data_IF_277717330175
#
_entry.id   IF_277717330175
#
_cell.length_a   1.000
_cell.length_b   1.000
_cell.length_c   1.000
_cell.angle_alpha   90.00
_cell.angle_beta   90.00
_cell.angle_gamma   90.00
#
_symmetry.space_group_name_H-M   'P 1'
#
loop_
_entity.id
_entity.type
_entity.pdbx_description
1 polymer ?
#
# COMPACT_ATOMS: atom_id res chain seq x y z
N UNK A 1 11.25 4.04 -9.86
CA UNK A 1 10.87 3.17 -10.67
C UNK A 1 10.34 1.55 -9.55
N UNK A 2 9.02 1.23 -9.62
CA UNK A 2 8.76 0.32 -9.06
C UNK A 2 9.60 -0.92 -9.10
N UNK A 3 9.82 -1.36 -10.17
CA UNK A 3 10.41 -2.70 -10.34
C UNK A 3 12.00 -2.49 -9.11
N UNK A 4 12.85 -1.72 -9.29
CA UNK A 4 13.71 -1.18 -8.29
C UNK A 4 13.32 -1.13 -7.26
N UNK A 5 11.97 -0.97 -6.60
CA UNK A 5 11.97 -1.14 -5.25
C UNK A 5 11.39 -2.22 -4.56
N UNK A 6 10.71 -3.22 -5.65
CA UNK A 6 10.72 -4.53 -5.09
C UNK A 6 12.23 -5.29 -5.00
N UNK A 7 12.87 -5.20 -6.15
CA UNK A 7 14.51 -5.58 -6.05
C UNK A 7 15.12 -5.21 -4.64
N UNK A 8 14.92 -4.00 -4.42
CA UNK A 8 15.44 -3.22 -3.08
C UNK A 8 14.79 -3.59 -1.47
N UNK A 9 13.22 -4.32 -1.59
CA UNK A 9 12.74 -4.71 -0.62
C UNK A 9 12.98 -6.41 -0.64
N UNK A 10 13.45 -7.13 -1.47
CA UNK A 10 14.14 -8.52 -1.11
C UNK A 10 15.37 -8.57 -1.09
N UNK A 11 16.05 -7.63 -1.62
CA UNK A 11 17.54 -7.58 -0.88
C UNK A 11 17.10 -7.18 1.00
N UNK A 12 16.66 -6.31 1.00
CA UNK A 12 16.41 -6.19 2.90
C UNK A 12 15.35 -7.49 3.25
N UNK A 13 14.97 -7.67 3.03
CA UNK A 13 13.95 -9.40 3.37
C UNK A 13 14.88 -10.17 3.42
N UNK A 14 16.59 -10.83 2.67
CA UNK A 14 16.77 -11.47 2.88
C UNK A 14 17.81 -11.78 3.99
N UNK A 15 18.16 -10.82 4.99
CA UNK A 15 18.46 -10.65 5.78
C UNK A 15 18.04 -11.20 6.91
N UNK A 16 16.48 -11.22 6.94
CA UNK A 16 15.46 -11.67 7.95
C UNK A 16 15.19 -12.85 8.28
N UNK A 17 14.83 -13.43 9.61
CA UNK A 17 14.66 -15.11 9.58
C UNK A 17 13.04 -15.03 9.18
N UNK A 18 12.76 -15.92 8.40
CA UNK A 18 11.10 -16.78 8.12
C UNK A 18 10.59 -15.82 6.62
N UNK A 19 11.75 -14.94 5.86
CA UNK A 19 11.09 -13.80 4.85
C UNK A 19 10.99 -15.07 3.58
N UNK A 20 10.86 -16.19 3.71
CA UNK A 20 11.12 -17.12 2.29
C UNK A 20 9.46 -17.35 2.23
N UNK A 21 8.85 -16.70 2.49
CA UNK A 21 7.00 -17.14 2.16
C UNK A 21 6.60 -15.70 1.43
N UNK A 22 7.35 -14.39 2.13
CA UNK A 22 7.07 -13.32 1.67
C UNK A 22 8.10 -12.98 0.35
N UNK A 23 9.68 -13.54 0.38
CA UNK A 23 10.24 -13.21 -0.63
C UNK A 23 9.99 -14.19 -1.83
N UNK A 24 9.34 -15.45 -1.79
CA UNK A 24 8.85 -15.77 -2.65
C UNK A 24 7.39 -15.46 -3.40
N UNK A 25 6.91 -14.92 -2.67
CA UNK A 25 5.01 -14.27 -3.31
C UNK A 25 6.18 -13.01 -4.20
N UNK A 26 6.80 -12.24 -3.72
CA UNK A 26 7.33 -11.00 -4.71
C UNK A 26 8.16 -11.09 -5.57
N UNK A 27 8.42 -13.05 -5.54
CA UNK A 27 9.20 -13.53 -6.83
C UNK A 27 8.74 -13.58 -7.80
N UNK A 28 6.99 -14.46 -7.28
CA UNK A 28 6.11 -14.67 -8.40
C UNK A 28 5.47 -13.42 -8.72
N UNK A 29 5.38 -12.26 -8.30
CA UNK A 29 4.63 -10.96 -8.59
C UNK A 29 5.65 -10.50 -9.71
N UNK A 30 6.75 -10.48 -9.89
CA UNK A 30 7.63 -10.37 -10.54
C UNK A 30 7.85 -10.83 -11.90
N UNK A 31 7.83 -12.44 -11.61
CA UNK A 31 7.79 -13.66 -12.26
C UNK A 31 6.35 -13.23 -13.29
N UNK A 32 4.87 -13.03 -12.88
CA UNK A 32 3.85 -12.81 -13.19
C UNK A 32 3.75 -11.76 -14.47
N UNK A 33 4.25 -10.67 -14.12
CA UNK A 33 4.54 -9.17 -14.76
C UNK A 33 5.24 -9.12 -16.56
N UNK A 34 5.75 -10.22 -16.53
CA UNK A 34 6.54 -11.11 -17.42
C UNK A 34 5.44 -11.94 -18.35
N UNK A 35 4.38 -12.35 -17.83
CA UNK A 35 3.55 -13.45 -18.94
C UNK A 35 2.12 -12.88 -19.47
N UNK A 36 2.65 -11.67 -19.65
CA UNK A 36 1.44 -11.04 -20.92
C UNK A 36 0.51 -9.70 -20.42
N UNK A 37 -0.69 -9.67 -20.87
CA UNK A 37 -1.35 -8.46 -20.34
C UNK A 37 -1.97 -8.79 -18.58
N UNK A 38 -2.19 -8.46 -18.30
CA UNK A 38 -2.96 -8.64 -16.64
C UNK A 38 -4.31 -8.90 -16.84
N UNK A 39 -4.70 -10.00 -16.00
CA UNK A 39 -5.87 -10.12 -15.91
C UNK A 39 -6.82 -10.52 -14.28
N UNK A 40 -7.65 -10.83 -13.62
CA UNK A 40 -8.62 -10.99 -12.61
C UNK A 40 -7.47 -12.81 -12.44
N UNK A 41 -7.39 -13.37 -13.10
CA UNK A 41 -6.98 -14.93 -12.75
C UNK A 41 -5.46 -14.59 -12.50
N UNK A 42 -4.54 -14.00 -13.00
CA UNK A 42 -3.26 -13.74 -12.30
C UNK A 42 -3.36 -13.17 -11.30
N UNK A 43 -4.13 -12.60 -10.72
CA UNK A 43 -4.10 -11.56 -9.47
C UNK A 43 -4.82 -12.70 -8.69
N UNK A 44 -5.93 -13.35 -9.11
CA UNK A 44 -6.32 -14.31 -8.17
C UNK A 44 -5.61 -15.56 -7.78
N UNK A 45 -4.62 -15.82 -8.81
CA UNK A 45 -3.69 -16.88 -8.84
C UNK A 45 -2.64 -16.56 -7.75
N UNK A 46 -1.94 -15.25 -7.32
CA UNK A 46 -1.44 -14.89 -6.97
C UNK A 46 -2.00 -14.25 -5.38
N UNK A 47 -3.07 -13.83 -5.40
CA UNK A 47 -3.74 -13.95 -4.24
C UNK A 47 -4.22 -15.27 -3.20
N UNK A 48 -4.22 -16.04 -4.12
CA UNK A 48 -4.11 -17.66 -4.00
C UNK A 48 -5.98 -17.67 -2.69
N UNK A 49 -5.54 -18.40 -1.25
CA UNK A 49 -6.71 -18.34 -0.39
C UNK A 49 -6.77 -17.17 0.00
N UNK A 50 -5.63 -16.00 -0.54
CA UNK A 50 -6.03 -14.82 0.75
C UNK A 50 -5.16 -14.87 1.65
N UNK A 51 -4.24 -15.40 1.68
CA UNK A 51 -2.86 -15.09 2.56
C UNK A 51 -2.21 -14.07 2.22
N UNK A 52 -1.38 -13.78 3.78
CA UNK A 52 -0.84 -12.30 3.40
C UNK A 52 0.35 -12.33 2.85
N UNK A 53 1.36 -13.24 2.27
CA UNK A 53 2.23 -12.65 1.08
C UNK A 53 1.11 -12.99 0.00
N UNK A 54 0.49 -13.68 -0.23
CA UNK A 54 -0.33 -13.91 -1.34
C UNK A 54 -1.01 -12.84 -1.49
N UNK A 55 -1.60 -11.75 -0.49
CA UNK A 55 -2.11 -10.71 -1.03
C UNK A 55 -1.43 -9.30 -1.33
N UNK A 56 -0.18 -9.39 -0.83
CA UNK A 56 0.94 -8.19 -0.86
C UNK A 56 1.42 -8.70 -2.18
N UNK A 57 1.63 -9.91 -3.09
CA UNK A 57 2.19 -10.32 -4.11
C UNK A 57 1.43 -9.72 -5.42
N UNK A 58 0.13 -9.98 -4.78
CA UNK A 58 -1.28 -9.27 -5.98
C UNK A 58 -0.71 -7.98 -5.98
N UNK A 59 -1.07 -7.32 -4.45
CA UNK A 59 -0.66 -5.79 -4.48
C UNK A 59 0.22 -5.16 -5.13
N UNK A 60 1.50 -6.07 -5.82
CA UNK A 60 2.93 -5.22 -5.78
C UNK A 60 2.51 -5.65 -7.29
N UNK A 61 1.90 -6.92 -8.18
CA UNK A 61 1.87 -7.51 -9.38
C UNK A 61 0.90 -6.46 -9.94
N UNK A 62 -0.33 -5.83 -9.32
CA UNK A 62 -1.12 -4.86 -9.66
C UNK A 62 -0.63 -3.11 -9.68
N UNK A 63 0.42 -3.01 -8.97
CA UNK A 63 0.79 -1.86 -8.69
C UNK A 63 2.07 -1.49 -10.34
N UNK A 64 2.58 -2.95 -10.25
CA UNK A 64 3.57 -2.89 -11.76
C UNK A 64 2.97 -3.13 -12.75
N UNK A 65 1.87 -3.44 -13.47
CA UNK A 65 1.20 -3.85 -14.09
C UNK A 65 0.39 -2.74 -14.54
N UNK A 66 -0.42 -1.74 -13.73
CA UNK A 66 -1.20 -0.58 -13.96
C UNK A 66 -0.73 0.47 -14.46
N UNK A 67 -1.65 0.78 -15.45
CA UNK A 67 -1.10 1.78 -16.31
C UNK A 67 -1.63 3.53 -15.28
N UNK A 68 -2.42 3.10 -14.81
CA UNK A 68 -2.84 4.24 -13.96
C UNK A 68 -3.44 3.73 -12.57
N UNK A 69 -3.33 4.76 -11.27
CA UNK A 69 -3.92 4.46 -10.44
C UNK A 69 -5.46 3.67 -10.20
N UNK A 70 -6.47 4.03 -11.46
CA UNK A 70 -7.44 3.70 -11.69
C UNK A 70 -7.18 2.14 -12.20
N UNK A 71 -6.56 2.00 -13.06
CA UNK A 71 -6.31 0.00 -13.81
C UNK A 71 -5.82 -0.39 -12.36
N UNK A 72 -4.83 -0.15 -12.08
CA UNK A 72 -4.03 -0.94 -10.45
C UNK A 72 -5.48 -1.12 -9.59
N UNK A 73 -6.16 -0.13 -9.08
CA UNK A 73 -7.33 0.01 -8.20
C UNK A 73 -8.12 -1.34 -8.91
N UNK A 74 -8.91 -0.90 -10.07
CA UNK A 74 -9.58 -1.90 -10.86
C UNK A 74 -9.08 -3.60 -10.87
N UNK A 75 -7.72 -3.92 -11.39
CA UNK A 75 -7.21 -4.60 -11.34
C UNK A 75 -7.36 -5.53 -10.20
N UNK A 76 -7.15 -5.04 -9.21
CA UNK A 76 -6.84 -5.89 -7.81
C UNK A 76 -8.25 -6.00 -7.19
N UNK A 77 -9.45 -5.44 -7.32
CA UNK A 77 -10.44 -5.75 -7.06
C UNK A 77 -11.34 -6.37 -7.72
N UNK A 78 -11.09 -6.77 -8.75
CA UNK A 78 -12.12 -8.06 -9.86
C UNK A 78 -11.64 -8.74 -9.81
N UNK A 79 -11.17 -9.39 -8.79
CA UNK A 79 -10.51 -11.26 -8.47
C UNK A 79 -11.77 -11.29 -7.66
N UNK A 80 -11.46 -12.84 -7.56
CA UNK A 80 -12.32 -13.92 -6.66
C UNK A 80 -10.86 -13.66 -5.07
N UNK A 81 -12.18 -13.14 -4.12
CA UNK A 81 -10.88 -13.72 -2.77
C UNK A 81 -11.18 -12.03 -2.37
N UNK A 82 -10.40 -11.68 -1.00
CA UNK A 82 -10.55 -10.73 -0.27
C UNK A 82 -10.07 -9.63 -1.42
N UNK A 83 -10.93 -9.09 -1.85
CA UNK A 83 -10.83 -7.94 -2.76
C UNK A 83 -10.51 -6.41 -2.32
N UNK A 84 -11.41 -6.30 -0.80
CA UNK A 84 -11.26 -5.34 -0.50
C UNK A 84 -9.59 -5.21 0.26
N UNK A 85 -9.44 -6.47 0.75
CA UNK A 85 -7.91 -5.78 1.24
C UNK A 85 -6.56 -5.63 0.00
N UNK A 86 -6.82 -6.55 -0.98
CA UNK A 86 -6.24 -6.87 -2.24
C UNK A 86 -6.14 -4.72 -2.97
N UNK A 87 -7.00 -3.98 -2.71
CA UNK A 87 -7.30 -2.89 -3.25
C UNK A 87 -7.16 -2.27 -2.36
N UNK A 88 -6.84 -2.04 -0.81
CA UNK A 88 -6.19 -1.34 0.41
C UNK A 88 -5.03 -0.97 0.12
N UNK A 89 -4.16 -2.82 0.02
CA UNK A 89 -2.67 -2.98 -0.22
C UNK A 89 -2.20 -2.18 -2.09
N UNK A 90 -2.89 -2.34 -2.88
CA UNK A 90 -2.44 -1.88 -4.00
C UNK A 90 -3.03 -0.40 -4.00
N UNK A 91 -4.01 0.06 -3.21
CA UNK A 91 -4.50 1.97 -3.37
C UNK A 91 -3.12 2.35 -2.13
N UNK A 92 -2.51 1.74 -1.55
CA UNK A 92 -1.15 2.40 -0.79
C UNK A 92 -0.57 2.39 -1.43
N UNK A 93 0.26 1.42 -2.18
CA UNK A 93 1.49 1.59 -3.06
C UNK A 93 1.40 1.92 -4.40
N UNK A 94 0.27 2.48 -5.08
CA UNK A 94 -0.05 3.28 -6.09
C UNK A 94 -0.19 4.94 -5.39
N UNK A 95 -0.90 5.03 -4.20
CA UNK A 95 -0.58 6.34 -3.59
C UNK A 95 0.54 6.89 -3.35
N UNK A 96 1.48 5.98 -2.77
CA UNK A 96 2.89 6.10 -2.73
C UNK A 96 3.46 6.39 -4.00
N UNK A 97 3.70 5.63 -5.05
CA UNK A 97 3.99 6.11 -6.25
C UNK A 97 3.78 7.78 -6.68
N UNK A 98 2.44 7.48 -7.12
CA UNK A 98 1.83 8.67 -7.28
C UNK A 98 1.56 10.07 -6.93
N UNK A 99 1.60 9.87 -5.71
CA UNK A 99 0.88 10.89 -4.88
C UNK A 99 -0.61 10.82 -4.45
N UNK A 100 -1.57 11.38 -3.70
CA UNK A 100 -3.03 11.74 -3.76
C UNK A 100 -3.72 12.39 -4.89
N UNK A 101 -2.75 13.34 -5.61
CA UNK A 101 -3.20 13.87 -6.99
C UNK A 101 -3.60 13.02 -8.02
N UNK A 102 -2.79 11.94 -8.19
CA UNK A 102 -3.44 10.67 -9.13
C UNK A 102 -4.49 10.19 -9.09
N UNK A 103 -5.25 9.87 -7.29
CA UNK A 103 -6.56 9.34 -7.38
C UNK A 103 -7.49 10.11 -8.06
N UNK A 104 -8.71 9.28 -8.46
CA UNK A 104 -9.42 9.12 -9.16
C UNK A 104 -10.83 10.23 -8.54
N UNK A 105 -10.62 11.33 -8.78
CA UNK A 105 -11.46 12.41 -8.42
C UNK A 105 -13.43 12.28 -8.21
N UNK A 106 -13.94 11.74 -8.72
CA UNK A 106 -14.59 10.80 -8.75
C UNK A 106 -15.29 9.62 -7.86
N UNK A 107 -14.38 8.97 -7.50
CA UNK A 107 -14.37 7.97 -6.25
C UNK A 107 -13.99 8.39 -5.12
N UNK A 108 -12.92 9.68 -5.02
CA UNK A 108 -12.85 10.35 -4.05
C UNK A 108 -14.37 11.12 -3.55
N UNK A 109 -15.29 11.45 -4.10
CA UNK A 109 -15.96 12.18 -3.77
C UNK A 109 -17.37 11.09 -3.20
N UNK A 110 -17.41 10.04 -3.22
CA UNK A 110 -18.04 8.81 -2.73
C UNK A 110 -17.44 8.21 -1.71
N UNK A 111 -16.13 8.72 -1.03
CA UNK A 111 -15.61 8.14 -0.19
C UNK A 111 -15.78 8.19 1.33
N UNK A 112 -16.38 7.54 1.98
CA UNK A 112 -16.95 7.29 3.34
C UNK A 112 -15.77 7.75 4.13
N UNK A 113 -15.33 8.47 5.13
CA UNK A 113 -14.74 9.26 5.86
C UNK A 113 -13.54 9.66 5.27
N UNK A 114 -13.60 10.16 4.46
CA UNK A 114 -12.23 11.04 3.67
C UNK A 114 -12.12 12.32 4.38
N UNK A 115 -12.43 13.09 5.18
CA UNK A 115 -12.04 14.06 5.82
C UNK A 115 -11.15 13.33 7.02
N UNK A 116 -11.45 12.49 7.66
CA UNK A 116 -10.80 11.99 8.36
C UNK A 116 -10.07 11.37 8.27
N UNK A 117 -9.69 10.46 6.87
CA UNK A 117 -8.27 9.88 6.38
C UNK A 117 -7.28 10.78 5.92
N UNK A 118 -7.48 11.82 5.32
CA UNK A 118 -6.84 12.92 5.06
C UNK A 118 -6.18 13.99 6.19
N UNK A 119 -7.49 14.07 7.28
CA UNK A 119 -6.46 14.44 8.56
C UNK A 119 -5.33 13.33 9.18
N UNK A 120 -5.97 12.45 9.13
CA UNK A 120 -5.15 11.72 9.62
C UNK A 120 -3.54 11.22 8.65
N UNK A 121 -3.67 11.10 7.43
CA UNK A 121 -2.60 11.37 6.78
C UNK A 121 -2.21 12.75 6.83
N UNK A 122 -2.14 13.95 7.09
CA UNK A 122 -1.75 15.23 7.24
C UNK A 122 -0.89 14.92 7.89
N UNK A 123 -1.60 14.88 9.45
CA UNK A 123 -0.99 14.39 10.66
C UNK A 123 -0.07 13.37 10.99
N UNK A 124 0.17 12.08 10.22
CA UNK A 124 0.96 11.30 9.68
C UNK A 124 2.28 11.83 8.96
N UNK A 125 2.23 12.56 8.27
CA UNK A 125 3.03 13.36 7.18
C UNK A 125 3.77 14.36 8.29
N UNK A 126 3.19 14.96 8.83
CA UNK A 126 3.36 15.96 9.88
C UNK A 126 4.19 15.52 11.11
N UNK A 127 4.15 14.39 11.46
CA UNK A 127 4.94 13.83 12.20
C UNK A 127 5.77 13.42 12.17
N UNK A 128 6.16 12.24 10.76
CA UNK A 128 7.28 12.15 10.13
C UNK A 128 8.06 12.96 9.38
N UNK A 129 7.88 14.09 9.47
CA UNK A 129 8.54 15.61 8.48
C UNK A 129 9.47 16.49 9.47
N UNK A 130 8.01 17.02 10.81
CA UNK A 130 8.42 17.89 11.28
C UNK A 130 8.45 17.07 12.93
N UNK A 131 8.62 15.44 13.52
CA UNK A 131 8.62 15.54 14.80
C UNK A 131 8.99 16.27 15.84
N UNK A 132 10.52 16.99 15.13
CA UNK A 132 11.07 17.39 16.54
C UNK A 132 10.23 19.33 16.19
N UNK A 133 9.89 19.14 15.83
CA UNK A 133 8.82 20.91 16.15
C UNK A 133 7.04 20.53 16.98
N UNK A 134 6.74 19.29 17.13
CA UNK A 134 5.59 18.47 17.67
C UNK A 134 5.74 18.02 19.09
N UNK A 135 7.24 17.39 19.19
CA UNK A 135 8.29 16.77 20.40
C UNK A 135 9.39 17.22 20.37
N UNK A 136 9.91 17.04 21.95
CA UNK A 136 10.44 17.00 22.95
C UNK A 136 11.19 16.12 23.45
N UNK A 137 12.03 15.84 23.87
CA UNK A 137 12.29 14.59 24.99
C UNK A 137 11.44 14.19 25.95
N UNK A 138 10.80 15.78 26.50
CA UNK A 138 9.78 15.62 27.86
C UNK A 138 8.73 15.86 27.44
N UNK A 139 8.28 16.47 26.18
CA UNK A 139 6.38 17.23 26.65
C UNK A 139 6.02 17.08 24.83
N UNK A 140 5.31 17.18 24.52
CA UNK A 140 4.48 16.74 23.47
C UNK A 140 3.84 18.14 22.80
N UNK A 141 3.54 18.86 21.78
CA UNK A 141 2.62 20.31 21.79
C UNK A 141 1.39 19.78 22.06
N UNK A 142 0.70 21.02 22.33
CA UNK A 142 -0.86 21.08 23.14
C UNK A 142 -2.04 20.78 22.14
N UNK A 143 -1.50 21.02 20.87
CA UNK A 143 -2.33 20.81 19.68
C UNK A 143 -2.38 19.35 19.35
N UNK A 144 -1.10 18.41 18.99
CA UNK A 144 -1.29 16.94 19.04
C UNK A 144 -1.57 16.46 20.17
N UNK A 145 -1.09 17.05 21.30
CA UNK A 145 -1.94 16.16 22.74
C UNK A 145 -3.57 16.07 22.80
N UNK A 146 -4.41 17.40 21.85
CA UNK A 146 -5.64 17.72 21.87
C UNK A 146 -5.80 16.37 20.90
N UNK A 147 -5.39 16.08 19.87
CA UNK A 147 -5.83 14.78 18.93
C UNK A 147 -5.33 13.55 18.76
N UNK A 148 -4.31 13.28 19.70
CA UNK A 148 -3.80 12.19 20.18
C UNK A 148 -3.16 12.08 21.29
N UNK A 149 -4.39 11.51 22.48
CA UNK A 149 -4.54 11.92 23.94
C UNK A 149 -3.15 10.48 24.09
N UNK A 150 -2.47 11.08 25.42
CA UNK A 150 -1.58 9.26 25.65
C UNK A 150 -2.59 8.82 26.66
N UNK A 151 -2.25 7.56 27.15
CA UNK A 151 -3.69 7.13 27.93
C UNK A 151 -2.57 7.28 29.39
N UNK A 152 -3.41 8.16 30.60
CA UNK A 152 -2.88 8.16 31.70
C UNK A 152 -2.37 7.29 32.55
#
# INVERSE_FOLDING_TARGET
DPDAAVQSALALLSALPGNEAVSNALQQALGAVRQGMPTPERVSRLSGTGTAEGLVAAAVYCALVGEDVRHGLCLAVNQDGPSAVAGALTGGLLGALHGETALPPAWLAELEGRPTILELADDFAMEMTQGAALHSPTASSAAWLARYPRAV
#
